data_IF_188197774702
#
_entry.id   IF_188197774702
#
_cell.length_a   1.000
_cell.length_b   1.000
_cell.length_c   1.000
_cell.angle_alpha   90.00
_cell.angle_beta   90.00
_cell.angle_gamma   90.00
#
_symmetry.space_group_name_H-M   'P 1'
#
loop_
_entity.id
_entity.type
_entity.pdbx_description
1 polymer ?
#
# COMPACT_ATOMS: atom_id res chain seq x y z
N UNK A 1 -22.36 4.81 19.46
CA UNK A 1 -21.56 5.98 18.43
C UNK A 1 -21.41 6.93 19.54
N UNK A 2 -20.32 6.75 20.21
CA UNK A 2 -19.39 8.12 20.62
C UNK A 2 -18.00 7.58 20.53
N UNK A 3 -17.26 7.46 19.18
CA UNK A 3 -15.75 8.29 19.71
C UNK A 3 -14.70 8.52 18.05
N UNK A 4 -15.14 9.04 17.52
CA UNK A 4 -14.57 8.97 16.32
C UNK A 4 -14.13 10.65 16.20
N UNK A 5 -13.02 10.85 16.00
CA UNK A 5 -12.30 11.86 16.25
C UNK A 5 -10.91 12.50 16.97
N UNK A 6 -10.78 11.66 18.12
CA UNK A 6 -9.09 12.04 19.03
C UNK A 6 -7.81 11.00 18.44
N UNK A 7 -7.88 9.82 18.03
CA UNK A 7 -6.61 8.97 17.75
C UNK A 7 -6.35 9.12 16.18
N UNK A 8 -6.39 10.58 15.54
CA UNK A 8 -5.54 10.58 14.55
C UNK A 8 -4.03 11.12 14.58
N UNK A 9 -3.68 11.56 16.13
CA UNK A 9 -2.88 12.71 16.49
C UNK A 9 -1.54 11.95 16.50
N UNK A 10 -1.40 10.96 17.35
CA UNK A 10 -0.13 9.97 17.70
C UNK A 10 0.03 8.73 17.87
N UNK A 11 0.42 8.21 16.26
CA UNK A 11 0.93 6.85 16.06
C UNK A 11 1.87 7.29 15.05
N UNK A 12 2.56 8.26 14.64
CA UNK A 12 3.48 8.29 13.50
C UNK A 12 4.48 8.91 14.29
N UNK A 13 5.03 8.36 15.30
CA UNK A 13 5.81 8.44 16.65
C UNK A 13 7.21 6.99 16.86
N UNK A 14 8.43 7.37 16.02
CA UNK A 14 9.41 6.80 16.53
C UNK A 14 9.64 5.46 15.63
N UNK A 15 10.41 4.38 15.51
CA UNK A 15 12.08 5.41 15.08
C UNK A 15 12.68 3.99 14.82
N UNK A 16 14.03 4.31 13.56
CA UNK A 16 14.14 3.21 13.37
C UNK A 16 13.92 2.34 12.72
N UNK A 17 13.92 2.13 11.28
CA UNK A 17 14.41 0.89 10.28
C UNK A 17 14.30 1.28 9.19
N UNK A 18 16.09 1.20 8.64
CA UNK A 18 16.30 1.28 6.89
C UNK A 18 15.59 -0.04 6.37
N UNK A 19 15.77 0.15 4.97
CA UNK A 19 15.13 -0.66 3.78
C UNK A 19 14.94 -1.76 4.05
N UNK A 20 15.20 -2.49 5.09
CA UNK A 20 15.73 -3.88 5.15
C UNK A 20 15.38 -5.16 5.93
N UNK A 21 14.00 -4.66 6.81
CA UNK A 21 13.08 -5.46 7.57
C UNK A 21 12.32 -6.06 6.23
N UNK A 22 12.67 -7.15 5.85
CA UNK A 22 11.96 -8.26 5.10
C UNK A 22 10.49 -7.64 4.76
N UNK A 23 9.45 -7.59 5.69
CA UNK A 23 8.58 -7.04 5.43
C UNK A 23 7.81 -5.53 4.68
N UNK A 24 8.68 -4.99 4.17
CA UNK A 24 8.32 -3.86 3.66
C UNK A 24 8.70 -4.35 2.17
N UNK A 25 9.65 -5.29 1.22
CA UNK A 25 9.71 -5.18 0.28
C UNK A 25 8.96 -6.31 -0.58
N UNK A 26 8.31 -7.84 0.46
CA UNK A 26 7.78 -8.43 -0.20
C UNK A 26 5.98 -7.81 0.09
N UNK A 27 5.91 -6.69 0.85
CA UNK A 27 4.39 -6.63 1.31
C UNK A 27 3.86 -5.38 -0.10
N UNK A 28 5.19 -4.55 -0.39
CA UNK A 28 5.29 -3.80 -1.74
C UNK A 28 5.53 -4.44 -2.99
N UNK A 29 5.47 -5.96 -3.15
CA UNK A 29 5.66 -6.55 -4.07
C UNK A 29 4.18 -7.80 -4.28
N UNK A 30 3.75 -7.89 -3.21
CA UNK A 30 2.06 -8.89 -3.30
C UNK A 30 1.31 -7.51 -3.50
N UNK A 31 1.39 -6.12 -2.99
CA UNK A 31 0.21 -5.36 -3.45
C UNK A 31 0.06 -4.54 -4.75
N UNK A 32 1.63 -4.68 -5.37
CA UNK A 32 1.42 -4.29 -6.70
C UNK A 32 1.22 -5.22 -7.06
N UNK A 33 1.26 -6.65 -7.12
CA UNK A 33 0.87 -7.83 -8.00
C UNK A 33 -0.86 -7.92 -7.64
N UNK A 34 -1.91 -7.73 -6.93
CA UNK A 34 -2.56 -7.30 -6.67
C UNK A 34 -3.30 -6.28 -7.33
N UNK A 35 -2.77 -5.19 -7.48
CA UNK A 35 -3.17 -3.76 -8.02
C UNK A 35 -2.85 -4.26 -9.43
N UNK A 36 -1.72 -4.64 -10.14
CA UNK A 36 -1.33 -5.38 -11.51
C UNK A 36 -3.07 -6.16 -11.97
N UNK A 37 -2.77 -6.63 -11.17
CA UNK A 37 -4.56 -7.43 -11.65
C UNK A 37 -5.83 -7.27 -11.76
N UNK A 38 -6.27 -5.90 -10.70
CA UNK A 38 -7.10 -5.38 -10.81
C UNK A 38 -7.00 -4.18 -11.70
N UNK A 39 -5.88 -3.96 -12.21
CA UNK A 39 -5.91 -2.71 -13.32
C UNK A 39 -6.12 -3.66 -14.31
N UNK A 40 -5.84 -5.19 -14.54
CA UNK A 40 -5.94 -5.53 -15.97
C UNK A 40 -7.28 -6.17 -15.64
N UNK A 41 -8.38 -6.44 -15.03
CA UNK A 41 -9.77 -7.00 -15.07
C UNK A 41 -10.73 -6.08 -15.02
N UNK A 42 -10.33 -4.76 -14.59
CA UNK A 42 -11.17 -3.56 -14.02
C UNK A 42 -11.03 -1.78 -14.68
N UNK A 43 -9.64 -2.06 -14.89
CA UNK A 43 -9.01 -0.86 -15.54
C UNK A 43 -8.74 -0.40 -13.84
N UNK A 44 -9.04 -0.02 -12.94
CA UNK A 44 -9.12 0.82 -12.05
C UNK A 44 -8.14 -0.44 -10.68
N UNK A 45 -7.95 0.59 -9.53
CA UNK A 45 -6.60 -0.29 -8.77
C UNK A 45 -6.83 0.46 -7.22
N UNK A 46 -7.78 -0.13 -6.41
CA UNK A 46 -7.62 0.60 -4.79
C UNK A 46 -6.90 0.04 -4.30
N UNK A 47 -6.03 0.88 -3.96
CA UNK A 47 -5.02 0.67 -3.30
C UNK A 47 -4.76 0.82 -1.82
N UNK A 48 -5.67 1.36 -1.46
CA UNK A 48 -6.23 1.67 0.34
C UNK A 48 -6.92 0.27 0.54
N UNK A 49 -7.39 -0.54 -0.30
CA UNK A 49 -8.57 -1.58 0.11
C UNK A 49 -7.18 -2.30 0.08
N UNK A 50 -6.15 -2.32 -0.75
CA UNK A 50 -5.29 -3.60 -1.18
C UNK A 50 -4.28 -3.45 0.01
N UNK A 51 -4.16 -2.07 0.42
CA UNK A 51 -3.23 -2.04 1.94
C UNK A 51 -3.87 -2.58 3.42
N UNK A 52 -5.23 -1.77 3.47
CA UNK A 52 -5.97 -2.27 4.68
C UNK A 52 -6.21 -4.06 4.75
N UNK A 53 -6.88 -4.81 3.35
CA UNK A 53 -6.48 -6.31 3.61
C UNK A 53 -5.45 -6.86 3.92
N UNK A 54 -4.28 -6.37 3.38
CA UNK A 54 -2.72 -6.51 4.02
C UNK A 54 -2.49 -6.77 5.56
N UNK A 55 -2.96 -5.10 5.89
CA UNK A 55 -2.59 -5.36 7.28
C UNK A 55 -3.57 -5.97 8.31
N UNK A 56 -4.53 -6.27 7.49
CA UNK A 56 -5.40 -7.53 8.19
C UNK A 56 -4.75 -8.86 8.05
N UNK A 57 -4.62 -9.29 6.74
CA UNK A 57 -3.78 -10.66 6.72
C UNK A 57 -2.83 -10.82 7.52
N UNK A 58 -1.64 -9.84 7.61
CA UNK A 58 -0.72 -9.44 8.55
C UNK A 58 -0.37 -7.92 8.53
N UNK A 59 -0.71 -7.94 10.27
CA UNK A 59 -0.21 -6.71 11.06
C UNK A 59 0.88 -6.64 10.49
N UNK A 60 1.26 -5.20 10.45
CA UNK A 60 2.38 -4.13 10.03
C UNK A 60 2.76 -4.24 8.60
N UNK A 61 1.93 -4.71 7.54
CA UNK A 61 2.52 -4.13 6.24
C UNK A 61 2.45 -3.38 5.68
N UNK A 62 3.05 -2.10 4.85
CA UNK A 62 2.70 -1.17 4.52
C UNK A 62 2.45 -0.18 5.65
N UNK A 63 3.80 0.37 6.45
CA UNK A 63 3.44 1.60 7.54
C UNK A 63 3.81 2.37 7.61
N UNK A 64 5.44 2.35 6.45
CA UNK A 64 5.35 4.06 5.65
C UNK A 64 5.24 4.54 4.58
N UNK A 65 5.14 5.83 4.67
CA UNK A 65 4.71 6.68 3.72
C UNK A 65 5.38 6.47 2.63
N UNK A 66 7.25 6.41 2.70
CA UNK A 66 7.11 6.26 1.42
C UNK A 66 6.88 4.97 0.85
N UNK A 67 6.71 3.81 0.94
CA UNK A 67 6.47 2.46 0.78
C UNK A 67 4.91 2.90 -0.04
N UNK A 68 3.78 3.33 0.78
CA UNK A 68 3.16 3.77 0.40
C UNK A 68 3.03 4.63 -1.62
N UNK A 69 3.77 5.76 -1.16
CA UNK A 69 3.99 6.40 -2.66
C UNK A 69 4.54 5.62 -3.61
N UNK A 70 5.80 4.74 -2.91
CA UNK A 70 6.26 3.82 -4.50
C UNK A 70 5.26 3.10 -4.83
N UNK A 71 4.10 2.45 -4.22
CA UNK A 71 3.28 1.64 -4.77
C UNK A 71 2.36 2.12 -5.51
N UNK A 72 2.31 3.50 -5.21
CA UNK A 72 1.02 4.21 -5.97
C UNK A 72 1.75 4.96 -7.39
N UNK A 73 2.99 5.12 -7.20
CA UNK A 73 3.86 5.78 -8.42
C UNK A 73 4.09 4.22 -9.57
N UNK A 74 4.17 3.01 -8.61
CA UNK A 74 4.31 1.94 -9.64
C UNK A 74 3.15 1.62 -10.59
N UNK A 75 2.35 1.54 -9.32
CA UNK A 75 1.14 1.30 -10.12
C UNK A 75 0.43 2.20 -11.05
N UNK A 76 0.76 3.61 -11.05
CA UNK A 76 0.24 4.52 -12.02
C UNK A 76 1.26 4.56 -12.92
N UNK A 77 2.74 3.71 -13.10
CA UNK A 77 3.69 3.73 -14.34
C UNK A 77 2.75 2.59 -15.11
N UNK A 78 2.54 1.47 -14.03
CA UNK A 78 1.78 0.10 -15.01
C UNK A 78 0.52 0.36 -15.81
N UNK A 79 -0.25 1.00 -14.86
CA UNK A 79 -1.63 1.67 -16.15
C UNK A 79 -1.01 2.30 -16.91
N UNK A 80 -0.30 3.60 -16.89
CA UNK A 80 0.37 4.02 -18.51
C UNK A 80 0.80 3.46 -19.76
N UNK A 81 1.23 2.58 -19.17
CA UNK A 81 2.15 1.65 -19.65
C UNK A 81 0.96 0.24 -20.36
N UNK A 82 0.08 0.17 -19.60
CA UNK A 82 -1.09 -1.34 -19.79
C UNK A 82 -1.90 -0.11 -20.71
N UNK A 83 -2.43 1.01 -21.09
CA UNK A 83 -3.38 1.51 -21.47
C UNK A 83 -2.66 1.74 -22.95
N UNK A 84 -1.20 1.85 -23.53
CA UNK A 84 -0.57 1.75 -24.46
C UNK A 84 0.08 0.54 -25.30
N UNK A 85 -1.16 -0.27 -25.38
CA UNK A 85 -1.35 -1.94 -25.95
C UNK A 85 -2.23 -2.00 -26.20
#
# INVERSE_FOLDING_TARGET
MKQTGHLIRRRWGCQGQGPNAGIGRTGCFIATRIGCQQLKARGEVDILRIVCQLRLDRGGMIQTAEQYQFLHHTLALYASSATAQ
#
